data_IF_440143619672
#
_entry.id   IF_440143619672
#
_cell.length_a   1.000
_cell.length_b   1.000
_cell.length_c   1.000
_cell.angle_alpha   90.00
_cell.angle_beta   90.00
_cell.angle_gamma   90.00
#
_symmetry.space_group_name_H-M   'P 1'
#
loop_
_entity.id
_entity.type
_entity.pdbx_description
1 polymer ?
#
# COMPACT_ATOMS: atom_id res chain seq x y z
N UNK A 1 -3.60 9.17 4.36
CA UNK A 1 -3.24 8.18 2.87
C UNK A 1 -1.62 8.14 3.70
N UNK A 2 -1.40 6.95 3.22
CA UNK A 2 0.05 5.84 3.36
C UNK A 2 0.66 6.28 2.69
N UNK A 3 2.23 6.77 2.98
CA UNK A 3 3.61 7.00 2.05
C UNK A 3 4.12 5.51 2.06
N UNK A 4 4.47 4.84 0.99
CA UNK A 4 5.16 3.27 0.69
C UNK A 4 5.64 3.70 -0.48
N UNK A 5 7.16 3.28 0.38
CA UNK A 5 8.34 3.14 -0.64
C UNK A 5 8.08 1.73 -1.60
N UNK A 6 8.15 2.21 -2.87
CA UNK A 6 8.23 1.34 -3.99
C UNK A 6 9.09 1.15 -4.79
N UNK A 7 9.55 -0.34 -5.04
CA UNK A 7 10.67 -0.87 -5.59
C UNK A 7 9.78 -0.59 -7.55
N UNK A 8 10.96 0.54 -8.23
CA UNK A 8 9.92 0.14 -9.59
C UNK A 8 10.98 -0.94 -10.53
N UNK A 9 10.67 -1.10 -11.61
CA UNK A 9 11.24 -2.52 -12.65
C UNK A 9 12.35 -1.92 -12.68
N UNK A 10 13.23 -1.04 -12.61
CA UNK A 10 14.46 -0.30 -12.79
C UNK A 10 14.85 -0.44 -11.53
N UNK A 11 14.72 -0.98 -10.49
CA UNK A 11 15.19 -1.23 -9.04
C UNK A 11 15.28 0.22 -8.21
N UNK A 12 14.98 1.17 -8.82
CA UNK A 12 14.70 2.69 -8.24
C UNK A 12 14.01 2.73 -7.29
N UNK A 13 14.34 3.31 -6.27
CA UNK A 13 13.25 3.27 -5.11
C UNK A 13 12.35 4.90 -5.08
N UNK A 14 11.30 4.74 -5.66
CA UNK A 14 10.67 5.70 -5.35
C UNK A 14 9.21 5.69 -4.01
N UNK A 15 8.84 7.27 -4.01
CA UNK A 15 7.99 7.24 -2.68
C UNK A 15 6.45 7.82 -3.52
N UNK A 16 5.45 6.90 -2.87
CA UNK A 16 4.49 7.11 -3.12
C UNK A 16 3.37 6.81 -2.23
N UNK A 17 2.39 7.80 -2.26
CA UNK A 17 1.33 8.33 -1.38
C UNK A 17 -0.07 7.41 -2.23
N UNK A 18 -0.41 6.45 -1.32
CA UNK A 18 -1.71 5.77 -1.40
C UNK A 18 -2.58 5.96 -0.50
N UNK A 19 -4.26 6.17 -0.76
CA UNK A 19 -4.91 6.22 0.03
C UNK A 19 -5.51 4.31 0.72
N UNK A 20 -5.68 4.74 1.29
CA UNK A 20 -6.39 2.92 2.19
C UNK A 20 -7.58 2.44 1.64
N UNK A 21 -8.29 3.49 1.08
CA UNK A 21 -9.24 3.16 0.42
C UNK A 21 -9.05 2.64 -1.29
N UNK A 22 -8.10 3.00 -1.33
CA UNK A 22 -7.87 2.40 -3.04
C UNK A 22 -7.07 1.13 -2.77
N UNK A 23 -6.31 0.55 -1.70
CA UNK A 23 -5.67 -0.58 -1.39
C UNK A 23 -6.98 -1.62 -0.95
N UNK A 24 -6.39 -2.46 -2.30
CA UNK A 24 -7.55 -3.45 -2.04
C UNK A 24 -7.00 -5.21 -1.59
N UNK A 25 -5.92 -5.39 -1.39
CA UNK A 25 -5.19 -6.35 -1.15
C UNK A 25 -3.80 -6.43 -0.69
N UNK A 26 -2.77 -6.41 0.38
CA UNK A 26 -1.29 -6.74 0.84
C UNK A 26 -1.40 -8.35 0.59
N UNK A 27 -0.48 -8.82 0.06
CA UNK A 27 0.75 -9.39 0.36
C UNK A 27 1.75 -9.79 0.36
N UNK A 28 2.25 -11.30 0.86
CA UNK A 28 3.61 -10.87 1.58
C UNK A 28 4.62 -11.56 0.12
N UNK A 29 5.43 -11.26 0.41
CA UNK A 29 6.53 -11.50 -0.75
C UNK A 29 7.49 -12.70 -0.45
N UNK A 30 7.78 -13.70 -1.38
CA UNK A 30 8.81 -14.88 -0.75
C UNK A 30 10.31 -13.85 -0.09
N UNK A 31 10.43 -12.60 -0.47
CA UNK A 31 11.91 -12.20 0.28
C UNK A 31 11.12 -11.07 2.02
N UNK A 32 9.82 -11.43 1.91
CA UNK A 32 9.45 -10.76 3.66
C UNK A 32 9.31 -9.29 3.43
N UNK A 33 8.73 -8.99 1.89
CA UNK A 33 8.64 -7.82 1.88
C UNK A 33 7.21 -7.68 1.75
N UNK A 34 6.34 -6.45 1.41
CA UNK A 34 5.20 -6.27 1.02
C UNK A 34 4.88 -6.23 -0.63
N UNK A 35 3.74 -6.75 -0.78
CA UNK A 35 3.30 -6.64 -2.73
C UNK A 35 1.52 -6.01 -2.41
N UNK A 36 1.90 -4.61 -2.63
CA UNK A 36 0.47 -4.30 -2.42
C UNK A 36 -0.64 -4.06 -3.89
N UNK A 37 -1.55 -4.47 -4.16
CA UNK A 37 -2.47 -4.40 -5.18
C UNK A 37 -3.33 -3.38 -4.80
N UNK A 38 -4.05 -2.12 -5.95
CA UNK A 38 -4.50 -1.15 -5.73
C UNK A 38 -5.82 -1.05 -6.74
N UNK A 39 -7.17 -0.58 -6.56
CA UNK A 39 -7.64 -0.30 -7.41
C UNK A 39 -7.81 0.19 -9.07
N UNK A 40 -6.15 0.89 -8.92
CA UNK A 40 -5.76 1.06 -10.27
C UNK A 40 -5.27 -0.13 -11.24
N UNK A 41 -5.90 0.29 -12.42
CA UNK A 41 -5.82 -0.40 -13.38
C UNK A 41 -4.94 -0.38 -14.71
N UNK A 42 -3.97 -0.61 -15.20
CA UNK A 42 -3.46 -0.99 -16.01
C UNK A 42 -3.90 -0.62 -17.59
N UNK A 43 -3.20 -0.94 -18.26
CA UNK A 43 -3.54 -0.62 -19.71
C UNK A 43 -3.99 -2.35 -20.72
N UNK A 44 -4.01 -2.92 -19.47
CA UNK A 44 -4.74 -4.47 -19.80
C UNK A 44 -5.89 -4.57 -19.22
N UNK A 45 -6.00 -3.50 -18.34
CA UNK A 45 -7.49 -3.66 -17.22
C UNK A 45 -7.20 -4.79 -16.37
N UNK A 46 -5.94 -4.99 -16.00
CA UNK A 46 -5.23 -5.50 -14.88
C UNK A 46 -5.30 -4.77 -13.57
N UNK A 47 -5.63 -5.33 -12.24
CA UNK A 47 -5.38 -4.44 -10.99
C UNK A 47 -3.99 -4.33 -10.99
N UNK A 48 -3.54 -2.83 -10.99
CA UNK A 48 -1.93 -2.17 -10.65
C UNK A 48 -0.98 -2.74 -9.43
N UNK A 49 -0.34 -3.36 -9.68
CA UNK A 49 0.44 -3.95 -7.99
C UNK A 49 1.92 -3.56 -7.51
N UNK A 50 2.38 -3.45 -6.54
CA UNK A 50 3.58 -2.60 -6.04
C UNK A 50 4.18 -3.43 -5.35
N UNK A 51 5.17 -3.64 -5.42
CA UNK A 51 6.00 -3.89 -3.91
C UNK A 51 6.89 -2.89 -4.05
N UNK A 52 6.16 -2.77 -2.37
CA UNK A 52 6.95 -2.21 -1.53
C UNK A 52 8.24 -2.79 -0.76
N UNK A 53 9.20 -1.68 -0.13
CA UNK A 53 10.44 -1.74 0.31
C UNK A 53 9.99 -1.94 2.05
N UNK A 54 9.33 -1.75 2.08
CA UNK A 54 8.71 -2.29 3.73
C UNK A 54 8.17 -3.59 3.91
N UNK A 55 8.82 -4.44 5.31
CA UNK A 55 8.30 -5.31 5.04
C UNK A 55 6.86 -5.71 5.22
N UNK A 56 6.22 -7.28 4.93
CA UNK A 56 5.11 -7.14 4.66
C UNK A 56 4.00 -6.94 6.36
N UNK A 57 4.95 -6.86 7.69
CA UNK A 57 4.36 -6.24 8.83
C UNK A 57 4.06 -4.77 9.37
N UNK A 58 5.16 -4.24 8.27
CA UNK A 58 5.38 -2.68 8.59
C UNK A 58 4.09 -1.81 7.35
N UNK A 59 4.01 -2.34 6.22
CA UNK A 59 3.13 -2.14 5.67
C UNK A 59 1.45 -2.38 5.90
N UNK A 60 1.12 -3.23 6.82
CA UNK A 60 0.13 -3.85 7.11
C UNK A 60 0.24 -2.17 8.37
N UNK A 61 0.48 -2.75 9.34
CA UNK A 61 0.57 -1.74 10.48
C UNK A 61 0.10 -0.79 10.18
N UNK A 62 1.10 0.22 9.09
CA UNK A 62 0.97 1.51 8.48
C UNK A 62 -0.76 2.32 8.22
N UNK A 63 -1.16 0.88 6.88
CA UNK A 63 -2.46 0.81 6.38
C UNK A 63 -3.31 0.70 7.72
N UNK A 64 -3.71 -0.20 8.64
CA UNK A 64 -4.10 -0.42 10.06
C UNK A 64 -4.07 1.33 10.97
N UNK A 65 -3.20 1.65 11.20
CA UNK A 65 -2.87 2.89 11.79
C UNK A 65 -3.80 4.10 11.21
N UNK A 66 -3.58 3.94 9.61
CA UNK A 66 -4.42 4.97 8.81
C UNK A 66 -5.55 4.83 9.06
N UNK A 67 -6.24 3.81 9.04
CA UNK A 67 -7.53 3.26 8.56
C UNK A 67 -8.01 4.03 9.94
N UNK A 68 -7.94 3.45 11.65
CA UNK A 68 -7.96 3.78 12.63
C UNK A 68 -7.80 5.32 12.83
N UNK A 69 -6.55 6.13 12.38
CA UNK A 69 -6.63 6.96 12.66
C UNK A 69 -7.96 8.23 12.00
N UNK A 70 -8.66 7.86 10.93
CA UNK A 70 -9.32 8.10 9.99
C UNK A 70 -11.05 7.59 11.29
N UNK A 71 -11.35 6.55 11.69
CA UNK A 71 -12.40 6.41 12.00
C UNK A 71 -12.19 7.05 13.84
N UNK A 72 -11.45 7.30 14.28
CA UNK A 72 -10.76 8.23 15.55
C UNK A 72 -11.49 9.76 15.45
N UNK A 73 -11.14 9.85 13.80
CA UNK A 73 -11.90 11.60 14.02
C UNK A 73 -13.08 11.30 13.37
N UNK A 74 -13.49 10.77 13.19
CA UNK A 74 -15.74 10.58 12.86
C UNK A 74 -16.00 10.11 13.60
N UNK A 75 -15.48 9.57 15.49
CA UNK A 75 -16.32 9.24 16.25
C UNK A 75 -16.45 10.50 17.24
N UNK A 76 -15.56 11.75 16.84
CA UNK A 76 -15.62 13.11 17.53
C UNK A 76 -16.40 14.03 16.96
N UNK A 77 -17.45 13.90 16.31
CA UNK A 77 -18.45 15.34 15.73
C UNK A 77 -19.60 14.76 15.90
#
# INVERSE_FOLDING_TARGET
MVEFKIKNRNGEICRRCIRTSEIREIMETPDGTAKLRISDVDLNGDYVSFTVTDTYDEAKQKIEEEQNTHLSRLRKS
#
